data_IF_907491385827
#
_entry.id   IF_907491385827
#
_cell.length_a   1.000
_cell.length_b   1.000
_cell.length_c   1.000
_cell.angle_alpha   90.00
_cell.angle_beta   90.00
_cell.angle_gamma   90.00
#
_symmetry.space_group_name_H-M   'P 1'
#
loop_
_entity.id
_entity.type
_entity.pdbx_description
1 polymer ?
#
# COMPACT_ATOMS: atom_id res chain seq x y z
N UNK A 1 23.52 6.39 -1.72
CA UNK A 1 24.63 7.09 -2.38
C UNK A 1 24.32 8.31 -3.62
N UNK A 2 25.07 9.05 -3.91
CA UNK A 2 25.11 9.73 -5.10
C UNK A 2 24.94 9.08 -6.52
N UNK A 3 25.25 7.44 -6.24
CA UNK A 3 24.97 7.00 -7.15
C UNK A 3 23.81 6.21 -7.38
N UNK A 4 23.21 6.21 -6.43
CA UNK A 4 21.74 5.58 -6.34
C UNK A 4 20.96 6.09 -7.53
N UNK A 5 20.36 5.46 -7.87
CA UNK A 5 19.07 5.51 -9.34
C UNK A 5 18.13 4.38 -9.07
N UNK A 6 16.87 4.84 -9.45
CA UNK A 6 15.69 4.12 -9.55
C UNK A 6 15.61 3.80 -11.29
N UNK A 7 15.58 2.45 -11.97
CA UNK A 7 15.50 1.89 -12.82
C UNK A 7 14.61 2.32 -13.47
N UNK A 8 14.25 3.25 -14.39
CA UNK A 8 12.81 3.67 -14.97
C UNK A 8 12.47 2.36 -16.23
N UNK A 9 13.50 2.14 -16.94
CA UNK A 9 13.26 1.22 -18.07
C UNK A 9 12.88 0.22 -17.61
N UNK A 10 13.83 -0.51 -16.90
CA UNK A 10 13.22 -2.03 -16.50
C UNK A 10 11.71 -1.84 -15.37
N UNK A 11 11.59 -0.42 -14.86
CA UNK A 11 10.47 -0.54 -13.73
C UNK A 11 9.44 -0.50 -15.15
N UNK A 12 9.07 -0.02 -16.37
CA UNK A 12 8.31 -0.11 -17.22
C UNK A 12 8.25 -1.29 -17.86
N UNK A 13 9.62 -1.67 -17.81
CA UNK A 13 9.27 -3.15 -18.72
C UNK A 13 8.51 -4.01 -17.68
N UNK A 14 8.75 -4.45 -16.47
CA UNK A 14 8.11 -5.41 -15.60
C UNK A 14 6.84 -4.98 -15.66
N UNK A 15 6.00 -3.83 -15.54
CA UNK A 15 4.45 -3.15 -15.50
C UNK A 15 3.79 -3.90 -16.71
N UNK A 16 4.24 -3.67 -18.02
CA UNK A 16 4.49 -4.13 -18.55
C UNK A 16 4.09 -5.57 -19.02
N UNK A 17 4.99 -6.44 -18.50
CA UNK A 17 5.08 -7.93 -18.21
C UNK A 17 4.14 -8.19 -17.11
N UNK A 18 3.97 -7.74 -16.29
CA UNK A 18 2.75 -7.93 -14.69
C UNK A 18 1.17 -7.40 -15.44
N UNK A 19 0.86 -7.04 -16.38
CA UNK A 19 -0.06 -6.01 -16.71
C UNK A 19 -0.74 -7.33 -17.71
N UNK A 20 0.15 -7.99 -18.88
CA UNK A 20 -0.41 -9.03 -19.22
C UNK A 20 -0.27 -10.12 -18.04
N UNK A 21 0.63 -10.83 -17.28
CA UNK A 21 0.01 -11.56 -16.20
C UNK A 21 -1.22 -11.63 -15.75
N UNK A 22 -1.74 -10.44 -15.19
CA UNK A 22 -3.02 -9.96 -14.76
C UNK A 22 -4.12 -10.40 -15.82
N UNK A 23 -3.99 -9.83 -17.17
CA UNK A 23 -4.96 -10.13 -18.16
C UNK A 23 -5.26 -12.10 -18.32
N UNK A 24 -4.04 -12.02 -18.14
CA UNK A 24 -4.26 -13.92 -18.38
C UNK A 24 -4.89 -14.60 -16.92
N UNK A 25 -4.88 -14.02 -16.00
CA UNK A 25 -5.47 -14.30 -14.43
C UNK A 25 -7.07 -14.40 -14.62
N UNK A 26 -7.22 -12.84 -15.41
CA UNK A 26 -8.80 -12.73 -15.94
C UNK A 26 -9.28 -14.14 -16.46
N UNK A 27 -8.43 -14.90 -17.44
CA UNK A 27 -9.16 -15.84 -18.07
C UNK A 27 -8.92 -17.84 -17.61
N UNK A 28 -8.08 -17.48 -16.73
CA UNK A 28 -7.91 -18.45 -15.69
C UNK A 28 -8.64 -18.75 -13.99
N UNK A 29 -9.58 -17.51 -14.01
CA UNK A 29 -10.23 -17.38 -12.49
C UNK A 29 -11.29 -18.43 -12.37
N UNK A 30 -11.19 -19.04 -10.97
CA UNK A 30 -11.99 -20.14 -10.80
C UNK A 30 -13.25 -19.12 -10.15
N UNK A 31 -13.78 -18.36 -10.10
CA UNK A 31 -14.73 -17.73 -9.36
C UNK A 31 -15.72 -18.54 -10.03
N UNK A 32 -16.87 -18.46 -8.53
CA UNK A 32 -17.73 -19.30 -8.04
C UNK A 32 -19.26 -19.04 -8.68
N UNK A 33 -19.39 -17.51 -8.65
CA UNK A 33 -20.95 -16.71 -8.70
C UNK A 33 -20.88 -16.45 -10.47
N UNK A 34 -22.01 -16.68 -11.25
CA UNK A 34 -21.77 -16.89 -12.41
C UNK A 34 -22.32 -15.14 -12.84
N UNK A 35 -22.39 -14.26 -11.84
CA UNK A 35 -22.48 -12.90 -11.99
C UNK A 35 -21.15 -12.30 -11.41
N UNK A 36 -20.00 -12.83 -10.85
CA UNK A 36 -18.88 -12.38 -11.22
C UNK A 36 -18.32 -12.75 -12.38
N UNK A 37 -18.33 -13.68 -12.87
CA UNK A 37 -17.91 -14.60 -13.76
C UNK A 37 -18.47 -13.16 -15.07
N UNK A 38 -19.30 -12.88 -15.23
CA UNK A 38 -19.37 -12.39 -16.25
C UNK A 38 -19.50 -10.49 -15.68
N UNK A 39 -18.80 -10.45 -14.96
CA UNK A 39 -18.77 -9.23 -14.81
C UNK A 39 -17.27 -8.98 -14.99
N UNK A 40 -16.10 -9.94 -14.42
CA UNK A 40 -14.86 -10.13 -14.42
C UNK A 40 -14.49 -10.43 -16.22
N UNK A 41 -15.07 -11.30 -17.02
CA UNK A 41 -15.37 -11.47 -18.61
C UNK A 41 -15.39 -10.25 -19.54
N UNK A 42 -16.73 -9.09 -19.09
CA UNK A 42 -17.17 -8.06 -19.72
C UNK A 42 -16.46 -6.70 -18.89
N UNK A 43 -15.37 -6.72 -18.07
CA UNK A 43 -14.73 -5.31 -17.85
C UNK A 43 -13.45 -5.88 -17.58
N UNK A 44 -13.16 -6.87 -17.55
CA UNK A 44 -10.94 -7.55 -17.41
C UNK A 44 -11.23 -6.94 -16.16
N UNK A 45 -11.53 -5.93 -15.04
CA UNK A 45 -10.99 -4.99 -13.97
C UNK A 45 -9.09 -6.25 -13.78
N UNK A 46 -8.56 -5.39 -13.31
CA UNK A 46 -7.52 -6.10 -12.22
C UNK A 46 -6.71 -4.39 -11.18
N UNK A 47 -6.09 -4.77 -10.51
CA UNK A 47 -5.65 -4.01 -9.76
C UNK A 47 -4.01 -3.99 -9.64
N UNK A 48 -2.87 -3.76 -10.83
CA UNK A 48 -1.68 -3.37 -10.76
C UNK A 48 -1.47 -2.29 -9.59
N UNK A 49 -0.22 -2.96 -8.62
CA UNK A 49 0.37 -1.96 -7.86
C UNK A 49 1.49 -2.04 -7.57
N UNK A 50 1.84 -1.86 -6.76
CA UNK A 50 3.55 -1.32 -6.13
C UNK A 50 3.76 -1.60 -4.47
N UNK A 51 5.08 -2.35 -4.31
CA UNK A 51 5.47 -2.12 -2.75
C UNK A 51 6.71 -1.80 -2.85
N UNK A 52 7.09 -1.55 -1.61
CA UNK A 52 8.63 -1.17 -1.14
C UNK A 52 8.88 0.33 -1.67
N UNK A 53 7.55 1.15 -1.70
CA UNK A 53 7.91 2.74 -1.97
C UNK A 53 9.07 3.35 -0.68
N UNK A 54 8.52 2.86 0.50
CA UNK A 54 9.07 4.07 1.55
C UNK A 54 10.79 3.03 1.31
N UNK A 55 11.10 1.77 1.30
CA UNK A 55 12.17 1.28 0.92
C UNK A 55 13.21 2.32 0.42
N UNK A 56 12.29 1.96 -1.41
CA UNK A 56 12.76 3.14 -2.68
C UNK A 56 13.13 4.03 -1.71
N UNK A 57 12.48 5.26 -1.53
CA UNK A 57 12.34 6.74 -1.45
C UNK A 57 14.05 6.42 -0.49
N UNK A 58 13.76 5.68 0.65
CA UNK A 58 14.94 5.64 1.62
C UNK A 58 16.40 5.16 1.06
N UNK A 59 16.47 4.33 0.31
CA UNK A 59 17.57 4.31 -0.70
C UNK A 59 18.09 5.14 -1.61
N UNK A 60 17.00 5.69 -2.14
CA UNK A 60 17.27 7.23 -2.51
C UNK A 60 17.98 8.60 -1.97
N UNK A 61 17.81 8.36 -0.75
CA UNK A 61 18.56 9.11 -0.09
C UNK A 61 17.56 10.35 0.50
N UNK A 62 16.26 9.72 0.47
CA UNK A 62 15.00 11.24 0.51
C UNK A 62 14.22 10.46 1.50
N UNK A 63 13.82 11.52 2.71
CA UNK A 63 12.75 11.47 3.63
C UNK A 63 11.75 11.01 2.92
N UNK A 64 11.61 10.09 3.65
CA UNK A 64 9.17 9.88 3.38
C UNK A 64 8.73 11.04 3.36
N UNK A 65 7.46 11.70 2.83
CA UNK A 65 6.90 12.55 3.31
C UNK A 65 7.54 14.00 2.87
N UNK A 66 8.77 14.26 2.26
CA UNK A 66 9.70 15.56 2.11
C UNK A 66 9.10 15.65 0.45
N UNK A 67 9.03 17.07 0.25
CA UNK A 67 8.83 17.56 -1.72
C UNK A 67 9.42 16.24 -2.22
N UNK A 68 10.49 16.13 -2.01
CA UNK A 68 11.32 15.70 -3.11
C UNK A 68 10.66 13.75 -3.13
N UNK A 69 10.28 13.43 -1.98
CA UNK A 69 10.14 11.90 -1.95
C UNK A 69 8.15 11.90 -2.77
N UNK A 70 7.51 12.98 -2.58
CA UNK A 70 6.19 13.13 -2.99
C UNK A 70 6.29 13.62 -4.35
N UNK A 71 6.71 14.17 -5.13
CA UNK A 71 7.42 14.32 -6.46
C UNK A 71 8.10 12.69 -6.98
N UNK A 72 8.90 12.24 -6.33
CA UNK A 72 9.18 10.63 -6.54
C UNK A 72 7.95 9.58 -6.98
N UNK A 73 6.84 10.39 -5.97
CA UNK A 73 6.01 9.32 -5.65
C UNK A 73 5.12 9.50 -6.52
N UNK A 74 4.57 10.23 -6.91
CA UNK A 74 3.74 10.83 -8.56
C UNK A 74 4.24 10.36 -9.50
N UNK A 75 5.86 10.50 -9.70
CA UNK A 75 6.79 9.82 -11.29
C UNK A 75 6.24 8.25 -10.80
N UNK A 76 6.83 7.66 -10.03
CA UNK A 76 6.81 6.02 -10.03
C UNK A 76 5.17 5.74 -9.72
N UNK A 77 4.08 6.23 -9.52
CA UNK A 77 2.61 5.62 -10.11
C UNK A 77 2.43 6.85 -11.70
N UNK A 78 2.73 7.76 -12.39
CA UNK A 78 2.71 8.45 -13.53
C UNK A 78 3.46 6.90 -14.37
N UNK A 79 4.38 6.32 -14.21
CA UNK A 79 5.23 5.67 -14.95
C UNK A 79 4.21 4.01 -15.03
N UNK A 80 3.88 3.88 -14.23
CA UNK A 80 3.11 2.45 -13.97
C UNK A 80 1.57 2.68 -14.64
N UNK A 81 1.37 3.94 -14.85
CA UNK A 81 -0.41 4.35 -14.98
C UNK A 81 0.07 3.84 -16.97
N UNK A 82 1.29 4.72 -17.11
CA UNK A 82 1.41 4.89 -18.84
C UNK A 82 1.72 4.08 -19.15
N UNK A 83 2.92 2.63 -18.66
CA UNK A 83 2.83 1.63 -18.65
C UNK A 83 2.01 0.93 -19.37
N UNK A 84 1.01 0.53 -18.24
CA UNK A 84 -0.02 0.07 -18.26
C UNK A 84 -0.80 0.23 -19.10
N UNK A 85 -1.74 1.51 -19.62
CA UNK A 85 -2.35 1.51 -20.59
C UNK A 85 -1.70 1.54 -21.94
N UNK A 86 -0.39 1.48 -22.19
CA UNK A 86 0.72 1.07 -23.37
C UNK A 86 0.20 -0.72 -23.27
N UNK A 87 0.33 -0.88 -22.64
CA UNK A 87 0.23 -2.50 -22.43
C UNK A 87 -1.42 -2.97 -23.02
N UNK A 88 -2.55 -2.36 -21.93
CA UNK A 88 -3.37 -2.15 -22.20
C UNK A 88 -4.43 -1.95 -23.75
N UNK A 89 -3.83 -1.12 -24.56
CA UNK A 89 -3.60 -0.97 -25.74
C UNK A 89 -3.22 -2.46 -26.83
N UNK A 90 -1.78 -2.36 -26.72
CA UNK A 90 -1.27 -3.27 -27.39
C UNK A 90 -1.85 -4.83 -27.25
N UNK A 91 -2.25 -5.30 -25.96
CA UNK A 91 -3.13 -6.15 -25.81
C UNK A 91 -4.48 -6.50 -26.07
N UNK A 92 -4.91 -5.18 -26.42
CA UNK A 92 -6.37 -4.37 -27.27
C UNK A 92 -6.42 -5.06 -28.74
N UNK A 93 -5.40 -4.85 -29.22
CA UNK A 93 -5.13 -4.80 -30.39
C UNK A 93 -4.37 -6.46 -30.61
N UNK A 94 -3.71 -7.13 -29.75
CA UNK A 94 -3.73 -8.59 -30.29
C UNK A 94 -4.96 -9.57 -29.51
N UNK A 95 -5.72 -9.44 -28.86
CA UNK A 95 -6.56 -10.50 -28.48
C UNK A 95 -7.77 -9.71 -28.24
N UNK A 96 -8.12 -8.25 -29.14
CA UNK A 96 -9.36 -7.89 -28.75
C UNK A 96 -9.85 -6.67 -27.48
N UNK A 97 -10.28 -5.64 -27.68
CA UNK A 97 -10.59 -4.55 -26.46
C UNK A 97 -11.44 -5.06 -25.29
N UNK A 98 -11.22 -5.46 -23.79
CA UNK A 98 -12.47 -6.06 -22.78
C UNK A 98 -13.87 -5.46 -24.01
N UNK A 99 -14.98 -6.52 -23.27
CA UNK A 99 -16.26 -6.13 -24.20
C UNK A 99 -17.11 -5.28 -23.94
N UNK A 100 -17.08 -4.26 -22.54
CA UNK A 100 -17.38 -3.21 -22.55
C UNK A 100 -17.01 -2.24 -23.02
N UNK A 101 -15.98 -2.06 -23.63
CA UNK A 101 -15.41 -1.36 -24.76
C UNK A 101 -15.59 -0.90 -25.96
N UNK A 102 -16.68 -1.83 -26.46
CA UNK A 102 -17.36 -2.21 -27.96
C UNK A 102 -18.87 -1.92 -27.78
N UNK A 103 -19.57 -1.99 -26.86
CA UNK A 103 -20.74 -1.79 -26.18
C UNK A 103 -20.86 -0.57 -26.18
N UNK A 104 -22.46 0.04 -26.72
CA UNK A 104 -23.18 1.00 -27.21
C UNK A 104 -23.47 1.43 -25.80
N UNK A 105 -23.60 2.71 -25.24
CA UNK A 105 -24.02 3.43 -24.37
C UNK A 105 -24.98 4.59 -24.58
N UNK A 106 -26.31 4.54 -23.91
CA UNK A 106 -26.88 5.84 -24.24
C UNK A 106 -27.01 7.49 -23.63
N UNK A 107 -26.21 8.07 -24.14
CA UNK A 107 -25.57 9.21 -23.51
C UNK A 107 -27.02 9.89 -22.78
N UNK A 108 -26.80 9.93 -21.21
CA UNK A 108 -27.92 10.55 -20.45
C UNK A 108 -27.97 12.32 -20.07
N UNK A 109 -28.43 12.92 -19.40
CA UNK A 109 -28.67 14.28 -19.28
C UNK A 109 -27.67 14.06 -18.23
N UNK A 110 -27.45 13.25 -17.36
CA UNK A 110 -26.57 13.26 -16.06
C UNK A 110 -24.79 12.96 -16.55
N UNK A 111 -24.50 12.23 -17.53
CA UNK A 111 -23.39 12.17 -18.30
C UNK A 111 -23.23 13.73 -18.65
N UNK A 112 -23.88 14.25 -19.40
CA UNK A 112 -23.42 15.40 -20.07
C UNK A 112 -23.19 16.44 -18.86
N UNK A 113 -24.16 16.40 -17.72
CA UNK A 113 -23.79 17.50 -16.55
C UNK A 113 -22.70 17.30 -16.14
N UNK A 114 -22.24 15.90 -15.46
CA UNK A 114 -21.05 15.51 -15.03
C UNK A 114 -19.84 15.44 -16.28
N UNK A 115 -20.00 15.65 -17.64
CA UNK A 115 -18.97 15.68 -18.51
C UNK A 115 -19.26 17.17 -19.42
N UNK A 116 -19.49 18.29 -19.51
CA UNK A 116 -19.87 19.14 -20.18
C UNK A 116 -19.19 19.48 -21.32
N UNK A 117 -17.78 18.21 -21.48
CA UNK A 117 -17.14 18.40 -22.61
C UNK A 117 -17.68 17.35 -23.37
N UNK A 118 -18.54 16.77 -23.20
CA UNK A 118 -19.17 16.04 -24.14
C UNK A 118 -20.69 16.64 -24.78
N UNK A 119 -20.98 17.88 -24.36
CA UNK A 119 -22.10 18.86 -24.92
C UNK A 119 -20.89 19.87 -25.98
N UNK A 120 -19.69 19.97 -25.72
CA UNK A 120 -19.06 20.96 -26.54
C UNK A 120 -18.52 20.27 -27.81
N UNK A 121 -17.98 18.77 -27.75
CA UNK A 121 -17.72 17.89 -28.87
C UNK A 121 -18.93 17.58 -29.36
N UNK A 122 -20.37 17.67 -29.43
CA UNK A 122 -21.73 17.68 -29.88
C UNK A 122 -22.44 16.88 -29.56
N UNK A 123 -22.03 15.95 -28.52
CA UNK A 123 -23.48 14.73 -27.67
C UNK A 123 -24.50 15.11 -27.38
N UNK A 124 -25.69 14.96 -27.70
CA UNK A 124 -27.18 14.76 -26.85
C UNK A 124 -27.77 13.97 -26.14
N UNK A 125 -29.17 13.97 -25.72
CA UNK A 125 -28.81 12.82 -24.85
C UNK A 125 -30.04 11.96 -25.67
N UNK A 126 -29.63 10.85 -25.22
CA UNK A 126 -30.57 9.73 -26.43
C UNK A 126 -29.79 9.17 -27.37
N UNK A 127 -28.38 9.83 -27.69
CA UNK A 127 -27.61 9.29 -28.99
C UNK A 127 -26.84 8.23 -28.13
N UNK A 128 -26.33 7.37 -28.62
CA UNK A 128 -25.49 6.36 -28.69
C UNK A 128 -23.89 6.39 -28.50
N UNK A 129 -23.39 6.48 -27.72
CA UNK A 129 -21.75 6.42 -27.25
C UNK A 129 -20.87 4.71 -27.33
N UNK A 130 -20.05 4.47 -28.17
CA UNK A 130 -19.33 3.65 -27.88
C UNK A 130 -18.47 3.51 -26.65
N UNK A 131 -18.43 2.70 -25.60
CA UNK A 131 -17.51 2.03 -24.24
C UNK A 131 -16.19 3.41 -24.76
N UNK A 132 -15.48 2.70 -25.12
CA UNK A 132 -14.00 3.28 -25.62
C UNK A 132 -14.00 4.86 -25.85
N UNK A 133 -15.00 5.38 -26.54
CA UNK A 133 -15.05 6.57 -26.93
C UNK A 133 -15.71 7.41 -25.32
N UNK A 134 -16.49 6.55 -24.92
CA UNK A 134 -16.72 6.98 -23.26
C UNK A 134 -15.42 7.61 -22.72
N UNK A 135 -15.13 5.75 -22.15
CA UNK A 135 -13.65 5.70 -21.52
C UNK A 135 -12.28 6.42 -21.52
N UNK A 136 -12.31 6.58 -22.96
CA UNK A 136 -10.61 7.60 -23.32
C UNK A 136 -10.89 8.94 -23.17
N UNK A 137 -12.06 9.76 -23.93
CA UNK A 137 -12.51 10.99 -23.74
C UNK A 137 -12.53 11.23 -22.97
N UNK A 138 -13.96 10.90 -22.06
CA UNK A 138 -14.71 11.50 -21.57
C UNK A 138 -14.44 10.82 -20.20
N UNK A 139 -13.41 9.77 -19.47
CA UNK A 139 -13.37 9.61 -17.89
C UNK A 139 -12.14 11.04 -17.87
N UNK A 140 -12.47 11.61 -16.47
CA UNK A 140 -11.86 12.51 -15.80
C UNK A 140 -9.97 12.03 -16.03
N UNK A 141 -9.79 10.48 -15.56
CA UNK A 141 -8.38 9.60 -15.18
C UNK A 141 -8.06 10.01 -16.75
N UNK A 142 -8.37 9.35 -18.02
CA UNK A 142 -7.81 9.37 -18.82
C UNK A 142 -7.80 10.34 -19.48
N UNK A 143 -8.26 11.68 -19.17
CA UNK A 143 -7.73 13.03 -19.66
C UNK A 143 -7.10 13.23 -18.72
N UNK A 144 -6.69 12.98 -18.01
CA UNK A 144 -5.43 13.18 -17.23
C UNK A 144 -4.06 12.39 -18.16
N UNK A 145 -4.62 11.17 -18.08
CA UNK A 145 -3.35 10.10 -19.23
C UNK A 145 -3.24 10.60 -20.18
N UNK A 146 -4.21 12.08 -21.01
CA UNK A 146 -3.88 12.27 -22.08
C UNK A 146 -3.20 13.71 -22.27
N UNK A 147 -3.23 14.30 -21.07
CA UNK A 147 -2.12 15.34 -20.58
C UNK A 147 -0.77 14.58 -20.90
N UNK A 148 -0.41 13.64 -20.50
CA UNK A 148 0.93 13.36 -20.38
C UNK A 148 1.63 12.54 -22.03
N UNK A 149 0.60 11.56 -22.26
CA UNK A 149 0.48 10.88 -23.58
C UNK A 149 -1.10 11.31 -24.37
N UNK A 150 -1.56 12.19 -25.22
CA UNK A 150 -2.55 12.37 -25.57
C UNK A 150 -2.44 11.20 -27.12
N UNK A 151 -1.15 10.53 -27.79
CA UNK A 151 -1.52 9.69 -28.64
C UNK A 151 -1.83 8.17 -28.29
N UNK A 152 -1.25 8.00 -27.02
CA UNK A 152 -2.01 6.91 -26.29
C UNK A 152 -3.27 6.77 -26.39
N UNK A 153 -4.05 7.54 -25.73
CA UNK A 153 -5.42 8.08 -25.37
C UNK A 153 -6.53 8.22 -26.64
N UNK A 154 -6.04 8.90 -27.54
CA UNK A 154 -6.56 8.72 -28.83
C UNK A 154 -6.74 7.05 -29.86
N UNK A 155 -5.57 6.38 -29.71
CA UNK A 155 -5.20 5.19 -29.84
C UNK A 155 -6.32 4.55 -29.20
N UNK A 156 -6.81 4.78 -28.02
CA UNK A 156 -7.67 3.73 -27.12
C UNK A 156 -9.04 3.96 -27.19
N UNK A 157 -8.99 5.27 -27.99
CA UNK A 157 -10.63 5.79 -28.35
C UNK A 157 -10.79 5.19 -29.49
N UNK A 158 -10.26 4.63 -30.67
CA UNK A 158 -10.19 3.92 -31.30
C UNK A 158 -10.48 2.59 -31.52
N UNK A 159 -9.28 1.58 -30.56
CA UNK A 159 -9.52 0.52 -30.31
C UNK A 159 -10.10 0.03 -29.56
N UNK A 160 -9.92 0.50 -28.33
CA UNK A 160 -9.96 0.50 -26.59
C UNK A 160 -8.89 -0.23 -26.16
N UNK A 161 -9.43 -0.44 -24.54
CA UNK A 161 -8.11 -1.09 -24.33
C UNK A 161 -8.94 -2.57 -23.37
N UNK A 162 -7.92 -3.30 -23.30
CA UNK A 162 -7.90 -5.12 -22.75
C UNK A 162 -8.55 -4.94 -21.22
N UNK A 163 -8.85 -3.90 -20.58
CA UNK A 163 -9.41 -3.81 -19.66
C UNK A 163 -10.15 -2.06 -19.35
N UNK A 164 -10.59 -2.26 -17.89
CA UNK A 164 -11.33 -0.87 -17.51
C UNK A 164 -10.34 -0.56 -16.77
N UNK A 165 -10.22 -0.84 -15.98
CA UNK A 165 -9.47 -0.88 -14.82
C UNK A 165 -7.87 -1.33 -14.46
N UNK A 166 -6.65 -1.05 -14.57
CA UNK A 166 -5.38 -1.15 -14.41
C UNK A 166 -4.94 -1.45 -13.11
N UNK A 167 -5.18 0.01 -12.14
CA UNK A 167 -4.16 0.32 -11.08
C UNK A 167 -5.07 -0.05 -9.56
N UNK A 168 -4.58 -0.66 -8.86
CA UNK A 168 -4.56 -0.34 -7.50
C UNK A 168 -3.93 -0.48 -6.28
N UNK A 169 -3.86 0.04 -5.20
CA UNK A 169 -2.34 -0.04 -4.67
C UNK A 169 -3.42 -1.02 -3.24
N UNK A 170 -3.00 -2.43 -3.28
CA UNK A 170 -3.39 -3.25 -2.42
C UNK A 170 -2.24 -3.31 -0.71
N UNK A 171 -3.13 -3.45 0.23
CA UNK A 171 -2.02 -4.04 1.54
C UNK A 171 -0.93 -4.76 1.04
N UNK A 172 0.17 -4.96 0.99
CA UNK A 172 1.22 -6.20 0.89
C UNK A 172 1.74 -6.70 2.08
N UNK A 173 1.59 -6.59 3.16
CA UNK A 173 1.66 -7.26 4.40
C UNK A 173 3.08 -8.87 4.44
N UNK A 174 1.89 -9.63 3.56
CA UNK A 174 2.09 -10.91 3.60
C UNK A 174 3.12 -11.31 2.55
N UNK A 175 3.20 -10.54 1.12
CA UNK A 175 3.70 -10.65 0.29
C UNK A 175 5.55 -10.15 0.55
N UNK A 176 5.21 -8.78 0.53
CA UNK A 176 6.89 -7.76 1.27
C UNK A 176 7.38 -9.08 2.04
N UNK A 177 6.62 -9.16 3.29
CA UNK A 177 7.63 -10.28 3.78
C UNK A 177 8.38 -11.59 3.09
N UNK A 178 7.33 -12.40 2.61
CA UNK A 178 7.62 -13.38 2.20
C UNK A 178 8.42 -13.52 0.31
N UNK A 179 7.72 -12.50 -0.31
CA UNK A 179 8.44 -12.22 -1.63
C UNK A 179 9.26 -11.30 -2.01
N UNK A 180 9.41 -10.27 -1.05
CA UNK A 180 9.98 -9.32 -1.35
C UNK A 180 11.19 -8.71 -0.08
N UNK A 181 11.39 -9.52 0.90
CA UNK A 181 12.74 -9.57 1.72
C UNK A 181 12.40 -8.74 2.69
N UNK A 182 11.14 -8.38 3.50
CA UNK A 182 10.60 -7.38 3.87
C UNK A 182 10.90 -5.83 3.50
N UNK A 183 10.60 -5.83 2.20
CA UNK A 183 10.48 -4.27 1.74
C UNK A 183 8.96 -3.54 2.17
N UNK A 184 9.07 -2.20 2.11
CA UNK A 184 8.34 -1.60 2.62
C UNK A 184 7.14 -1.98 2.08
N UNK A 185 5.47 -1.76 2.75
CA UNK A 185 4.44 -2.62 2.04
C UNK A 185 3.98 -1.34 1.37
N UNK A 186 3.60 -2.03 0.29
CA UNK A 186 2.56 -1.03 -0.78
C UNK A 186 3.46 0.31 -1.51
N UNK A 187 2.35 1.32 -0.73
CA UNK A 187 2.92 3.10 -0.52
C UNK A 187 3.42 3.37 1.26
N UNK A 188 3.34 2.57 1.78
CA UNK A 188 3.87 2.79 3.06
C UNK A 188 4.95 2.70 3.64
N UNK A 189 5.43 3.97 4.39
CA UNK A 189 7.01 4.07 4.89
C UNK A 189 6.83 2.43 5.98
N UNK A 190 8.11 2.21 6.03
CA UNK A 190 8.58 0.94 6.99
C UNK A 190 8.36 1.50 8.22
N UNK A 191 7.85 0.67 8.97
CA UNK A 191 6.72 0.51 10.22
C UNK A 191 8.27 0.37 11.08
N UNK A 192 9.34 -0.74 11.39
CA UNK A 192 10.57 -0.11 11.95
C UNK A 192 11.89 -0.73 11.02
N UNK A 193 13.14 -0.49 10.78
CA UNK A 193 14.39 -1.19 10.21
C UNK A 193 14.69 -2.08 11.06
N UNK A 194 14.36 -2.52 12.18
CA UNK A 194 14.49 -3.63 12.77
C UNK A 194 13.45 -3.65 13.90
N UNK A 195 12.45 -5.34 14.27
CA UNK A 195 11.65 -5.20 14.84
C UNK A 195 11.65 -7.13 15.02
N UNK A 196 10.74 -7.62 16.26
CA UNK A 196 10.50 -8.76 16.68
C UNK A 196 9.20 -9.15 15.73
N UNK A 197 9.26 -10.24 15.06
CA UNK A 197 7.73 -11.24 15.22
C UNK A 197 8.30 -12.63 15.71
N UNK A 198 6.69 -12.89 16.23
CA UNK A 198 6.29 -13.56 16.70
C UNK A 198 5.76 -14.40 16.17
N UNK A 199 6.66 -16.01 15.80
CA UNK A 199 6.26 -17.30 15.11
C UNK A 199 6.23 -18.39 15.79
N UNK A 200 4.65 -18.92 15.69
CA UNK A 200 4.60 -20.06 15.99
C UNK A 200 4.97 -21.49 15.76
N UNK A 201 5.99 -22.05 15.96
CA UNK A 201 6.79 -23.48 15.06
C UNK A 201 5.23 -24.65 15.82
N UNK A 202 5.23 -25.13 14.73
CA UNK A 202 4.45 -26.34 14.58
C UNK A 202 4.65 -27.12 15.85
N UNK A 203 3.90 -27.95 17.09
CA UNK A 203 4.38 -28.42 17.96
C UNK A 203 4.72 -27.54 19.22
N UNK A 204 4.95 -26.53 19.34
CA UNK A 204 4.85 -25.50 20.51
C UNK A 204 3.61 -24.80 20.53
N UNK A 205 3.67 -24.45 21.89
CA UNK A 205 2.86 -23.46 22.40
C UNK A 205 3.18 -22.19 22.56
N UNK A 206 4.67 -22.14 22.50
CA UNK A 206 5.52 -20.70 23.19
C UNK A 206 5.71 -20.22 21.61
N UNK A 207 5.29 -18.87 21.34
CA UNK A 207 5.66 -17.59 20.24
C UNK A 207 7.54 -17.56 20.33
N UNK A 208 7.64 -17.92 19.34
CA UNK A 208 9.59 -17.55 19.32
C UNK A 208 9.68 -16.28 18.41
N UNK A 209 10.38 -15.28 19.19
CA UNK A 209 11.07 -14.05 18.77
C UNK A 209 11.79 -14.55 17.44
N UNK A 210 11.47 -13.64 16.23
CA UNK A 210 12.63 -13.56 15.26
C UNK A 210 12.78 -12.28 14.84
N UNK A 211 14.18 -11.65 14.76
CA UNK A 211 14.59 -10.43 14.06
C UNK A 211 14.07 -10.90 12.30
N UNK A 212 13.42 -9.20 12.69
CA UNK A 212 13.54 -9.06 11.13
C UNK A 212 14.04 -7.96 10.78
N UNK A 213 14.23 -7.35 9.83
CA UNK A 213 14.84 -6.25 9.22
C UNK A 213 14.11 -5.77 8.45
N UNK A 214 14.14 -4.27 7.85
CA UNK A 214 14.28 -4.12 6.48
C UNK A 214 14.98 -3.80 5.42
N UNK A 215 14.18 -4.52 4.01
CA UNK A 215 15.06 -4.79 2.81
C UNK A 215 16.33 -3.44 2.78
N UNK A 216 15.43 -2.04 3.17
CA UNK A 216 16.42 -0.95 3.05
C UNK A 216 17.79 -1.12 3.73
N UNK A 217 17.75 -1.86 5.03
CA UNK A 217 18.67 -1.49 6.01
C UNK A 217 19.14 -2.53 6.05
N UNK A 218 19.06 -3.76 5.00
CA UNK A 218 19.89 -5.11 4.85
C UNK A 218 20.58 -4.46 3.63
N UNK A 219 20.59 -3.85 2.88
CA UNK A 219 20.94 -3.05 1.40
C UNK A 219 21.76 -2.18 2.47
N UNK A 220 21.56 -1.36 2.87
CA UNK A 220 22.46 -0.70 3.61
C UNK A 220 23.70 -0.92 4.10
N UNK A 221 23.49 -2.28 4.99
CA UNK A 221 24.81 -2.70 5.52
C UNK A 221 25.22 -3.47 4.56
N UNK A 222 24.87 -4.32 3.83
CA UNK A 222 25.69 -4.69 2.82
C UNK A 222 26.41 -3.55 1.89
N UNK A 223 26.20 -2.47 1.54
CA UNK A 223 26.82 -1.95 0.81
C UNK A 223 27.33 -0.73 0.96
N UNK A 224 27.57 -0.02 2.28
CA UNK A 224 27.29 0.71 3.14
C UNK A 224 28.31 1.01 3.57
N UNK A 225 27.35 0.72 4.92
CA UNK A 225 27.69 0.08 6.73
C UNK A 225 27.57 -1.00 7.10
N UNK A 226 28.59 -1.75 7.35
CA UNK A 226 27.93 -3.22 7.64
C UNK A 226 27.29 -3.12 9.49
N UNK A 227 28.05 -2.23 10.32
CA UNK A 227 27.91 -1.87 11.49
C UNK A 227 26.36 -1.26 11.65
N UNK A 228 25.54 -0.66 10.47
CA UNK A 228 24.45 0.16 10.90
C UNK A 228 23.62 -0.68 11.80
N UNK A 229 23.01 -0.16 12.81
CA UNK A 229 22.02 -0.43 13.65
C UNK A 229 21.03 0.44 13.72
N UNK A 230 19.59 0.02 13.76
CA UNK A 230 18.59 1.25 14.42
C UNK A 230 18.92 1.56 15.67
N UNK A 231 18.85 2.37 16.18
CA UNK A 231 18.48 3.34 17.29
C UNK A 231 19.92 3.62 18.25
N UNK A 232 20.83 3.11 17.43
CA UNK A 232 22.33 3.03 17.98
C UNK A 232 22.76 4.85 18.05
N UNK A 233 23.56 4.65 18.96
CA UNK A 233 24.04 6.01 19.52
C UNK A 233 25.61 5.91 19.50
N UNK A 234 26.06 4.42 19.03
CA UNK A 234 27.82 4.71 18.42
C UNK A 234 27.55 5.33 16.83
N UNK A 235 28.65 6.25 16.67
CA UNK A 235 28.68 7.00 15.55
C UNK A 235 29.14 5.99 14.28
N UNK A 236 29.65 4.82 14.60
CA UNK A 236 29.74 4.16 13.52
C UNK A 236 28.78 2.94 13.42
N UNK A 237 27.61 3.20 13.70
CA UNK A 237 26.70 1.72 13.37
C UNK A 237 25.15 3.09 13.33
N UNK A 238 25.58 4.58 13.32
CA UNK A 238 23.96 5.20 12.90
C UNK A 238 23.76 5.33 11.78
N UNK A 239 22.65 5.32 11.58
CA UNK A 239 21.93 5.52 10.29
C UNK A 239 21.89 6.80 9.87
N UNK A 240 21.71 6.77 8.99
CA UNK A 240 21.90 8.59 8.13
C UNK A 240 20.15 8.78 8.05
N UNK A 241 19.67 10.50 8.92
CA UNK A 241 18.65 11.21 8.85
C UNK A 241 17.12 10.61 7.67
N UNK A 242 17.28 9.88 6.73
CA UNK A 242 16.55 9.38 5.55
C UNK A 242 15.73 8.25 6.33
N UNK A 243 16.91 7.17 7.13
CA UNK A 243 16.01 6.05 7.67
C UNK A 243 14.93 6.46 8.90
N UNK A 244 14.00 7.01 8.07
CA UNK A 244 12.78 7.23 8.89
C UNK A 244 12.04 6.14 8.72
N UNK A 245 10.89 6.17 9.97
CA UNK A 245 10.06 4.97 10.41
C UNK A 245 8.35 5.64 9.87
N UNK A 246 7.68 5.24 10.02
CA UNK A 246 6.16 5.51 10.15
C UNK A 246 5.70 6.56 11.15
N UNK A 247 6.37 6.40 12.40
CA UNK A 247 6.01 7.61 13.84
C UNK A 247 7.04 8.58 13.34
N UNK A 248 7.36 8.88 12.74
CA UNK A 248 8.21 9.97 12.46
C UNK A 248 7.01 11.22 11.85
N UNK A 249 6.36 10.20 10.49
CA UNK A 249 5.92 10.59 9.33
C UNK A 249 4.39 11.18 9.97
N UNK A 250 4.40 12.74 9.68
CA UNK A 250 3.03 13.44 10.12
C UNK A 250 1.96 12.84 9.65
N UNK A 251 0.74 13.07 9.77
CA UNK A 251 -0.73 12.41 9.08
C UNK A 251 -0.87 13.42 8.14
N UNK A 252 -0.08 14.72 7.74
CA UNK A 252 -0.56 15.19 6.61
C UNK A 252 0.49 14.95 5.32
N UNK A 253 1.60 14.43 6.02
CA UNK A 253 2.92 14.15 4.70
C UNK A 253 2.24 12.75 4.73
N UNK A 254 1.47 11.65 5.26
CA UNK A 254 0.98 10.49 4.96
C UNK A 254 -0.24 10.89 3.60
N UNK A 255 -1.36 11.72 3.73
CA UNK A 255 -1.63 11.93 3.15
C UNK A 255 -1.56 12.57 1.90
N UNK A 256 -0.40 13.37 1.33
CA UNK A 256 0.85 13.84 0.47
C UNK A 256 0.86 12.85 -0.30
N UNK A 257 1.86 11.92 0.37
CA UNK A 257 1.78 10.79 -0.50
C UNK A 257 0.79 9.71 -1.21
N UNK A 258 -0.36 9.87 -0.78
CA UNK A 258 -1.60 9.21 -1.19
C UNK A 258 -1.75 10.03 -2.18
N UNK A 259 -2.21 11.19 -1.48
CA UNK A 259 -2.35 12.41 -3.28
C UNK A 259 -1.46 11.78 -4.33
N UNK A 260 -0.28 12.03 -4.11
CA UNK A 260 1.14 12.10 -4.93
C UNK A 260 0.51 10.86 -6.00
N UNK A 261 0.48 10.18 -5.45
CA UNK A 261 0.25 8.44 -5.84
C UNK A 261 -1.38 8.14 -6.91
N UNK A 262 -2.09 8.71 -5.78
CA UNK A 262 -3.80 8.72 -6.31
C UNK A 262 -3.86 9.56 -7.70
N UNK A 263 -3.36 10.69 -8.17
CA UNK A 263 -3.39 10.62 -9.38
C UNK A 263 -3.51 10.34 -10.33
N UNK A 264 -2.62 9.01 -10.29
CA UNK A 264 -1.82 7.90 -11.11
C UNK A 264 -2.58 6.47 -10.89
N UNK A 265 -3.73 6.27 -10.29
CA UNK A 265 -4.55 5.05 -9.64
C UNK A 265 -5.98 5.35 -9.93
N UNK A 266 -6.09 4.48 -10.82
CA UNK A 266 -7.94 4.68 -11.53
C UNK A 266 -8.30 3.73 -10.88
N UNK A 267 -8.28 2.76 -9.71
CA UNK A 267 -9.03 1.86 -8.77
C UNK A 267 -8.78 3.22 -7.17
N UNK A 268 -8.19 2.53 -6.39
CA UNK A 268 -8.28 3.17 -5.07
C UNK A 268 -6.89 2.35 -4.38
N UNK A 269 -6.19 3.31 -3.34
CA UNK A 269 -5.13 2.69 -3.03
C UNK A 269 -5.63 2.84 -1.01
N UNK A 270 -4.75 1.33 -0.35
CA UNK A 270 -5.04 1.40 0.84
C UNK A 270 -3.84 1.62 1.78
N UNK A 271 -3.88 3.05 2.20
CA UNK A 271 -2.53 3.72 2.84
C UNK A 271 -3.22 4.26 4.34
N UNK A 272 -2.47 4.17 5.45
CA UNK A 272 -3.02 4.23 7.12
C UNK A 272 -2.34 5.40 6.99
N UNK A 273 -3.11 6.68 7.47
CA UNK A 273 -2.16 7.57 8.31
C UNK A 273 -2.19 7.25 9.67
N UNK A 274 -1.05 7.31 10.22
CA UNK A 274 -0.86 6.78 11.48
C UNK A 274 -0.87 8.42 12.27
N UNK A 275 -1.73 8.27 13.25
CA UNK A 275 -1.82 9.58 14.11
C UNK A 275 -1.18 9.00 15.24
N UNK A 276 -0.72 10.00 16.25
CA UNK A 276 0.33 10.30 17.46
C UNK A 276 -1.19 9.75 18.64
N UNK A 277 -1.08 9.22 20.04
CA UNK A 277 -1.83 8.48 20.64
C UNK A 277 -2.66 10.44 21.56
N UNK A 278 -1.85 11.22 21.52
CA UNK A 278 -1.58 12.92 22.00
C UNK A 278 -2.29 13.75 20.95
N UNK A 279 -2.53 13.18 19.83
CA UNK A 279 -2.87 14.25 19.22
C UNK A 279 -4.32 14.84 19.28
N UNK A 280 -4.39 16.27 18.83
CA UNK A 280 -5.56 17.75 18.69
C UNK A 280 -6.49 16.53 18.01
N UNK A 281 -8.17 16.71 18.68
CA UNK A 281 -9.03 16.40 18.38
C UNK A 281 -9.59 17.63 16.75
N UNK A 282 -9.28 18.64 17.05
CA UNK A 282 -9.37 19.60 15.78
C UNK A 282 -8.73 19.15 14.52
N UNK A 283 -7.25 19.31 15.40
CA UNK A 283 -6.11 18.80 14.04
C UNK A 283 -6.66 17.50 13.04
N UNK A 284 -7.20 16.87 13.93
CA UNK A 284 -7.57 15.11 13.61
C UNK A 284 -8.28 15.12 12.76
N UNK A 285 -9.69 16.01 12.79
CA UNK A 285 -10.50 16.50 12.10
C UNK A 285 -10.16 16.92 10.87
N UNK A 286 -8.79 17.82 10.58
CA UNK A 286 -8.33 18.83 9.87
C UNK A 286 -7.60 17.71 8.67
N UNK A 287 -7.25 16.47 9.50
CA UNK A 287 -7.01 15.09 8.25
C UNK A 287 -7.85 15.02 7.41
N UNK A 288 -9.02 14.69 7.58
CA UNK A 288 -9.74 14.21 6.52
C UNK A 288 -10.59 15.50 5.51
N UNK A 289 -10.81 16.82 6.25
CA UNK A 289 -10.96 17.68 5.74
C UNK A 289 -9.50 18.03 4.38
N UNK A 290 -8.39 17.88 4.55
CA UNK A 290 -7.27 17.86 3.66
C UNK A 290 -6.69 17.09 2.72
N UNK A 291 -7.81 15.67 3.48
CA UNK A 291 -7.89 14.36 2.40
C UNK A 291 -8.57 14.74 1.13
N UNK A 292 -9.90 14.94 1.46
CA UNK A 292 -11.03 15.78 0.86
C UNK A 292 -10.84 16.89 -0.24
N UNK A 293 -10.09 18.09 0.54
CA UNK A 293 -9.34 19.03 -0.81
C UNK A 293 -8.66 18.56 -1.45
N UNK A 294 -7.69 17.32 -1.08
CA UNK A 294 -6.47 16.93 -1.99
C UNK A 294 -7.03 15.89 -3.28
N UNK A 295 -8.49 15.86 -2.74
CA UNK A 295 -9.44 14.76 -3.93
C UNK A 295 -8.84 13.13 -3.21
N UNK A 296 -9.08 12.75 -2.21
CA UNK A 296 -8.38 11.45 -2.20
C UNK A 296 -9.68 10.69 -2.26
N UNK A 297 -10.06 9.29 -2.48
CA UNK A 297 -11.12 8.68 -2.98
C UNK A 297 -11.46 7.78 -1.46
N UNK A 298 -10.59 8.14 -0.34
CA UNK A 298 -10.50 6.94 0.57
C UNK A 298 -9.29 7.85 1.34
N UNK A 299 -9.81 7.54 3.09
CA UNK A 299 -8.68 8.19 3.98
C UNK A 299 -8.89 7.08 5.60
N UNK A 300 -7.84 6.76 5.41
CA UNK A 300 -7.77 5.76 6.81
C UNK A 300 -6.90 6.24 7.45
N UNK A 301 -7.52 6.21 8.89
CA UNK A 301 -6.27 6.92 10.13
C UNK A 301 -6.29 5.34 11.01
N UNK A 302 -4.81 5.35 11.49
CA UNK A 302 -4.79 4.35 12.63
C UNK A 302 -3.94 5.80 13.52
N UNK A 303 -4.85 5.36 14.89
CA UNK A 303 -4.28 5.87 16.14
C UNK A 303 -3.63 4.73 17.06
N UNK A 304 -3.08 4.82 17.63
CA UNK A 304 -2.02 3.62 18.34
C UNK A 304 -2.78 3.64 19.84
N UNK A 305 -3.14 3.18 20.50
CA UNK A 305 -4.00 3.01 21.83
C UNK A 305 -3.41 2.07 22.54
N UNK A 306 -2.44 2.40 23.81
CA UNK A 306 -1.69 1.73 24.54
C UNK A 306 -2.65 0.83 25.36
N UNK A 307 -3.75 1.25 26.01
CA UNK A 307 -4.49 0.77 26.78
C UNK A 307 -4.92 -0.72 26.12
N UNK A 308 -5.32 -0.63 24.90
CA UNK A 308 -6.00 -1.55 24.18
C UNK A 308 -5.29 -2.26 23.07
N UNK A 309 -3.91 -2.16 22.91
CA UNK A 309 -3.27 -2.58 21.68
C UNK A 309 -2.29 -3.82 21.97
N UNK A 310 -2.62 -4.77 20.98
CA UNK A 310 -2.41 -5.96 21.37
C UNK A 310 -1.82 -6.23 19.77
N UNK A 311 -0.57 -6.05 19.51
CA UNK A 311 0.15 -6.18 17.91
C UNK A 311 0.73 -7.39 17.85
N UNK A 312 0.64 -7.79 16.66
CA UNK A 312 1.46 -8.90 15.72
C UNK A 312 2.96 -8.38 15.93
N UNK A 313 3.12 -7.22 15.23
CA UNK A 313 4.54 -6.23 15.28
C UNK A 313 4.94 -5.53 16.69
N UNK A 314 6.39 -6.04 17.15
CA UNK A 314 6.33 -5.41 18.68
C UNK A 314 7.69 -4.69 18.32
N UNK A 315 7.79 -3.22 19.11
CA UNK A 315 8.92 -2.79 18.85
C UNK A 315 9.55 -2.92 20.34
N UNK A 316 11.00 -3.02 20.37
CA UNK A 316 12.00 -3.04 22.05
C UNK A 316 11.18 -2.03 23.26
N UNK A 317 11.32 -0.92 22.12
CA UNK A 317 11.26 -0.11 23.27
C UNK A 317 9.53 -0.19 23.54
N UNK A 318 8.41 -0.37 23.01
CA UNK A 318 7.20 -0.46 23.25
C UNK A 318 7.10 -1.57 24.33
N UNK A 319 7.94 -2.65 24.29
CA UNK A 319 7.94 -3.81 24.90
C UNK A 319 8.42 -3.29 26.66
N UNK A 320 9.57 -2.51 26.49
CA UNK A 320 10.33 -2.04 27.97
C UNK A 320 9.18 -1.07 28.76
N UNK A 321 8.59 -0.47 27.83
CA UNK A 321 7.49 1.17 28.51
C UNK A 321 6.78 0.65 28.97
N UNK A 322 5.61 -0.73 28.37
CA UNK A 322 4.32 -1.53 28.76
C UNK A 322 4.68 -2.42 30.27
N UNK A 323 3.99 -2.39 31.13
CA UNK A 323 4.07 -2.92 32.43
C UNK A 323 2.61 -3.80 32.18
N UNK A 324 2.71 -4.73 32.56
CA UNK A 324 1.52 -6.19 32.59
C UNK A 324 1.57 -6.37 34.05
N UNK A 325 0.21 -6.43 34.52
CA UNK A 325 -0.28 -7.44 35.83
C UNK A 325 -0.30 -8.92 35.39
N UNK A 326 -0.06 -9.38 36.25
CA UNK A 326 -0.50 -11.25 36.43
C UNK A 326 -1.10 -11.49 37.63
N UNK A 327 -2.36 -11.66 37.68
CA UNK A 327 -2.65 -12.54 38.93
C UNK A 327 -2.78 -14.03 38.90
N UNK A 328 -2.36 -14.16 40.01
CA UNK A 328 -1.52 -15.47 40.84
C UNK A 328 -2.66 -16.45 41.75
N UNK A 329 -2.82 -17.25 41.35
CA UNK A 329 -3.23 -18.94 41.81
C UNK A 329 -4.06 -18.02 43.10
N UNK A 330 -3.10 -17.47 44.28
CA UNK A 330 -3.35 -17.00 45.56
C UNK A 330 -4.24 -15.48 45.47
N UNK A 331 -3.84 -14.81 44.35
CA UNK A 331 -4.68 -13.90 44.27
C UNK A 331 -4.43 -12.36 44.37
N UNK A 332 -2.75 -12.72 44.54
CA UNK A 332 -1.96 -12.19 44.72
C UNK A 332 -1.59 -11.58 43.28
N UNK A 333 -1.18 -10.37 42.85
CA UNK A 333 -0.70 -9.18 41.41
C UNK A 333 0.91 -9.39 41.39
N UNK A 334 1.22 -9.34 40.38
CA UNK A 334 2.49 -9.49 40.30
C UNK A 334 2.50 -8.41 38.50
N UNK A 335 3.17 -7.51 39.20
CA UNK A 335 3.61 -6.43 37.44
C UNK A 335 5.23 -6.36 37.11
N UNK A 336 5.21 -6.40 35.87
CA UNK A 336 6.18 -6.99 35.13
C UNK A 336 6.31 -6.17 34.14
N UNK A 337 7.54 -5.68 33.80
CA UNK A 337 7.71 -5.44 31.93
C UNK A 337 7.77 -5.70 30.59
N UNK A 338 6.96 -5.70 29.55
CA UNK A 338 6.68 -6.34 28.90
C UNK A 338 7.72 -7.54 27.96
N UNK A 339 9.00 -6.48 27.89
CA UNK A 339 10.68 -7.68 27.97
C UNK A 339 10.81 -8.17 28.44
N UNK A 340 10.08 -8.23 29.92
CA UNK A 340 10.99 -10.02 31.20
C UNK A 340 10.55 -10.99 30.53
N UNK A 341 11.31 -12.02 31.11
CA UNK A 341 11.14 -13.49 30.91
C UNK A 341 10.68 -13.81 32.58
N UNK A 342 9.28 -14.63 31.91
CA UNK A 342 8.22 -15.25 32.80
C UNK A 342 8.67 -17.15 32.34
N UNK A 343 9.06 -17.74 33.07
CA UNK A 343 8.62 -19.20 32.91
C UNK A 343 7.01 -19.44 33.23
N UNK A 344 6.23 -20.06 32.70
CA UNK A 344 4.97 -20.34 32.76
C UNK A 344 4.12 -21.48 32.31
N UNK A 345 3.53 -22.77 32.79
CA UNK A 345 3.56 -23.89 32.36
C UNK A 345 4.82 -24.77 31.54
N UNK A 346 5.80 -25.06 32.29
CA UNK A 346 7.21 -25.86 31.87
C UNK A 346 7.54 -24.69 30.39
N UNK A 347 7.42 -23.54 30.12
CA UNK A 347 7.44 -22.83 28.78
C UNK A 347 7.81 -20.97 29.18
N UNK A 348 9.93 -20.59 28.66
CA UNK A 348 9.23 -19.19 28.97
C UNK A 348 9.16 -18.14 28.18
N UNK A 349 8.47 -17.25 28.43
CA UNK A 349 7.95 -16.28 28.06
C UNK A 349 8.55 -14.87 28.15
N UNK A 350 8.12 -13.84 27.30
CA UNK A 350 7.96 -12.67 27.84
C UNK A 350 6.73 -12.20 28.26
N UNK A 351 6.74 -11.37 29.37
CA UNK A 351 5.50 -10.54 29.66
C UNK A 351 4.53 -10.32 28.64
N UNK A 352 5.12 -9.33 27.75
CA UNK A 352 3.98 -9.63 26.89
C UNK A 352 3.08 -10.32 26.03
N UNK A 353 3.66 -11.31 25.44
CA UNK A 353 3.56 -12.86 25.21
C UNK A 353 2.59 -13.63 26.15
N UNK A 354 3.21 -13.87 26.86
CA UNK A 354 1.91 -14.65 28.28
C UNK A 354 0.89 -14.05 28.77
N UNK A 355 0.79 -12.82 28.63
CA UNK A 355 -0.49 -11.51 28.94
C UNK A 355 -1.17 -12.09 27.96
N UNK A 356 -0.66 -12.46 26.55
CA UNK A 356 -1.47 -11.99 25.05
C UNK A 356 -1.86 -13.89 25.23
N UNK A 357 -1.11 -14.68 25.21
CA UNK A 357 -1.19 -15.91 25.35
C UNK A 357 -2.46 -16.11 26.79
N UNK A 358 -2.57 -15.91 27.67
CA UNK A 358 -3.47 -16.54 28.81
C UNK A 358 -4.92 -15.80 28.18
N UNK A 359 -5.05 -14.59 27.77
CA UNK A 359 -6.17 -13.90 27.37
C UNK A 359 -6.52 -14.83 25.87
N UNK A 360 -5.97 -15.28 25.18
CA UNK A 360 -6.47 -15.41 24.25
C UNK A 360 -6.67 -17.00 23.99
N UNK A 361 -6.33 -17.78 25.43
CA UNK A 361 -7.05 -18.89 26.00
C UNK A 361 -6.05 -20.21 25.74
N UNK A 362 -4.27 -20.06 25.24
CA UNK A 362 -3.73 -21.04 25.19
C UNK A 362 -3.47 -21.79 25.99
N UNK A 363 -3.65 -21.03 27.76
CA UNK A 363 -3.23 -21.69 28.93
C UNK A 363 -5.00 -21.37 29.50
N UNK A 364 -5.40 -22.91 29.73
CA UNK A 364 -6.85 -22.81 30.06
C UNK A 364 -7.42 -22.04 30.97
N UNK A 365 -8.02 -21.73 31.03
CA UNK A 365 -9.56 -21.34 31.87
C UNK A 365 -9.45 -22.64 33.02
N UNK A 366 -9.06 -22.37 34.31
CA UNK A 366 -9.18 -22.91 35.19
C UNK A 366 -9.67 -22.43 36.60
#
# INVERSE_FOLDING_TARGET
TDKARFDWDNYKEVVKVFTRMLDNVVEINGLPLEQQEGEIRRKRRHGMGFLGLGSTVTMMCMKYGSPASVEFTDKVARELALAGWEAGLELAEEKGPAPIMVEEFTVTEEMLRKRPEMKRDGWKAGQKIPGRLLHAKYSRYMQKIAEENPELVNKLAETGARFTHHSSIAPTGTISLSLANNASNGIEPSFAHHYFRNVIREGKKSKEKVDVFSFELLAYRELINPRAMPSSEEEGEKLPPYFITAEEITPVQHVDMQAAAQKWVDSSISKTANVPTDYDYEDFKGIYLYAYENGLKGCTTFRFNPEAFQGVLVREDDLKNTTYTFTLEDGSTVEVKGDEEIEYDGETHTAANLYDAIKEGYYGRF
#
